data_IF_113675657681
#
_entry.id   IF_113675657681
#
_cell.length_a   1.000
_cell.length_b   1.000
_cell.length_c   1.000
_cell.angle_alpha   90.00
_cell.angle_beta   90.00
_cell.angle_gamma   90.00
#
_symmetry.space_group_name_H-M   'P 1'
#
loop_
_entity.id
_entity.type
_entity.pdbx_description
1 polymer ?
#
# COMPACT_ATOMS: atom_id res chain seq x y z
N UNK A 1 58.71 27.83 22.02
CA UNK A 1 58.37 28.94 20.66
C UNK A 1 58.16 27.84 19.67
N UNK A 2 56.74 28.43 19.09
CA UNK A 2 56.85 27.64 17.60
C UNK A 2 56.24 25.99 17.62
N UNK A 3 54.75 25.76 17.88
CA UNK A 3 53.39 26.07 17.20
C UNK A 3 54.25 24.90 15.55
N UNK A 4 52.68 23.80 15.56
CA UNK A 4 52.12 23.53 14.55
C UNK A 4 50.90 22.24 14.80
N UNK A 5 50.49 22.82 14.89
CA UNK A 5 48.64 21.65 14.85
C UNK A 5 48.43 21.59 13.27
N UNK A 6 47.87 20.60 12.81
CA UNK A 6 47.10 20.30 11.82
C UNK A 6 46.29 19.03 11.95
N UNK A 7 44.57 19.68 12.00
CA UNK A 7 43.86 18.99 11.94
C UNK A 7 43.35 18.82 10.45
N UNK A 8 42.38 18.22 10.16
CA UNK A 8 42.40 17.51 8.67
C UNK A 8 40.73 17.20 8.92
N UNK A 9 39.72 18.22 8.46
CA UNK A 9 38.40 18.27 8.81
C UNK A 9 37.74 18.36 7.34
N UNK A 10 37.55 17.05 6.92
CA UNK A 10 36.93 16.96 5.28
C UNK A 10 35.12 17.60 5.84
N UNK A 11 35.17 18.62 5.01
CA UNK A 11 34.01 19.17 4.78
C UNK A 11 33.48 18.84 3.30
N UNK A 12 32.33 18.27 2.39
CA UNK A 12 32.27 18.74 1.39
C UNK A 12 30.58 19.27 0.74
N UNK A 13 30.37 20.43 1.35
CA UNK A 13 28.96 20.84 0.66
C UNK A 13 28.82 20.71 -1.02
N UNK A 14 28.02 20.09 -1.20
CA UNK A 14 27.25 21.26 -2.58
C UNK A 14 25.95 20.21 -3.04
N UNK A 15 24.62 20.90 -3.16
CA UNK A 15 23.45 21.36 -3.66
C UNK A 15 23.01 20.93 -4.54
N UNK A 16 21.97 20.71 -5.01
CA UNK A 16 20.73 21.50 -5.78
C UNK A 16 20.32 19.87 -6.43
N UNK A 17 18.86 20.37 -7.52
CA UNK A 17 17.62 21.22 -6.76
C UNK A 17 16.58 20.88 -6.38
N UNK A 18 16.31 21.78 -5.77
CA UNK A 18 14.99 22.14 -5.50
C UNK A 18 13.66 21.53 -6.17
N UNK A 19 12.70 20.40 -5.74
CA UNK A 19 11.49 20.56 -6.10
C UNK A 19 10.78 21.40 -4.73
N UNK A 20 9.68 22.05 -4.95
CA UNK A 20 8.85 22.58 -4.13
C UNK A 20 8.05 21.43 -3.69
N UNK A 21 8.38 21.71 -2.78
CA UNK A 21 7.39 20.87 -1.91
C UNK A 21 5.94 21.25 -1.25
N UNK A 22 4.93 20.95 -1.86
CA UNK A 22 3.53 21.74 -1.28
C UNK A 22 3.98 21.43 0.25
N UNK A 23 3.73 22.69 1.17
CA UNK A 23 3.36 22.71 2.68
C UNK A 23 1.99 21.69 2.97
N UNK A 24 2.37 20.25 3.40
CA UNK A 24 2.22 19.27 4.12
C UNK A 24 2.04 20.18 5.17
N UNK A 25 1.28 20.49 6.15
CA UNK A 25 1.36 20.72 8.00
C UNK A 25 2.37 20.48 8.67
N UNK A 26 3.06 20.34 9.05
CA UNK A 26 4.38 20.41 9.76
C UNK A 26 3.76 19.68 10.98
N UNK A 27 3.70 18.38 11.85
CA UNK A 27 3.46 17.82 13.14
C UNK A 27 4.23 18.46 13.76
N UNK A 28 3.92 19.51 14.11
CA UNK A 28 4.27 20.31 15.43
C UNK A 28 4.11 20.00 16.68
N UNK A 29 4.80 19.02 17.77
CA UNK A 29 4.71 18.93 19.17
C UNK A 29 5.03 19.95 20.12
N UNK A 30 3.76 20.83 20.60
CA UNK A 30 4.28 22.00 21.14
C UNK A 30 4.07 21.63 23.04
N UNK A 31 4.87 21.88 23.89
CA UNK A 31 4.56 21.63 25.01
C UNK A 31 4.02 23.10 25.49
N UNK A 32 3.19 22.65 26.24
CA UNK A 32 2.07 23.54 27.00
C UNK A 32 0.79 23.16 28.32
N UNK A 33 0.86 23.35 28.85
CA UNK A 33 0.42 23.03 30.52
C UNK A 33 -1.32 22.67 30.63
N UNK A 34 -1.09 21.89 29.63
CA UNK A 34 -2.60 20.88 30.18
C UNK A 34 -2.60 19.64 28.81
N UNK A 35 -1.34 19.68 28.43
CA UNK A 35 -1.11 18.43 27.72
C UNK A 35 -1.20 17.09 28.34
N UNK A 36 -2.24 16.42 28.02
CA UNK A 36 -1.95 15.07 28.49
C UNK A 36 -1.33 14.35 27.35
N UNK A 37 0.44 14.06 28.27
CA UNK A 37 1.30 13.54 27.20
C UNK A 37 1.40 12.21 26.05
N UNK A 38 -0.13 12.13 25.15
CA UNK A 38 -0.05 11.32 24.69
C UNK A 38 -1.04 11.48 23.42
N UNK A 39 -1.13 12.53 23.68
CA UNK A 39 -2.63 12.59 22.53
C UNK A 39 -1.64 12.90 21.02
N UNK A 40 -2.45 12.63 19.78
CA UNK A 40 -2.52 12.71 18.36
C UNK A 40 -2.52 14.14 17.75
N UNK A 41 -2.03 15.12 17.46
CA UNK A 41 -2.33 16.65 17.05
C UNK A 41 -2.13 16.86 15.61
N UNK A 42 -3.35 17.35 14.71
CA UNK A 42 -3.41 17.33 13.84
C UNK A 42 -4.06 19.25 13.73
N UNK A 43 -3.68 20.25 12.52
CA UNK A 43 -3.99 21.63 12.72
C UNK A 43 -3.82 22.38 11.04
N UNK A 44 -5.49 23.12 11.38
CA UNK A 44 -5.32 23.95 10.36
C UNK A 44 -5.62 25.35 10.61
N UNK A 45 -5.51 26.49 10.12
CA UNK A 45 -5.70 27.77 10.59
C UNK A 45 -7.20 27.70 10.71
N UNK A 46 -7.57 28.00 12.45
CA UNK A 46 -8.39 28.16 13.22
C UNK A 46 -8.81 27.04 13.85
N UNK A 47 -8.16 25.86 13.56
CA UNK A 47 -9.05 24.71 14.11
C UNK A 47 -7.70 23.73 14.55
N UNK A 48 -7.53 23.27 15.44
CA UNK A 48 -6.88 21.92 15.78
C UNK A 48 -7.47 20.93 16.83
N UNK A 49 -7.00 19.28 15.96
CA UNK A 49 -8.47 18.54 16.53
C UNK A 49 -6.87 17.48 17.18
N UNK A 50 -7.68 16.71 18.56
CA UNK A 50 -6.53 15.77 19.32
C UNK A 50 -7.64 14.70 19.18
N UNK A 51 -6.76 13.31 19.10
CA UNK A 51 -6.97 12.33 19.34
C UNK A 51 -6.18 11.04 20.43
N UNK A 52 -6.75 10.57 20.84
CA UNK A 52 -6.05 9.26 22.03
C UNK A 52 -5.81 8.68 20.90
N UNK A 53 -4.03 8.40 20.86
CA UNK A 53 -3.59 7.23 20.00
C UNK A 53 -3.66 5.89 20.27
N UNK A 54 -4.67 5.51 21.11
CA UNK A 54 -5.09 4.12 21.02
C UNK A 54 -6.45 3.85 21.27
N UNK A 55 -7.20 2.66 20.19
CA UNK A 55 -8.62 2.62 20.73
C UNK A 55 -8.50 1.80 21.86
N UNK A 56 -9.62 2.35 22.86
CA UNK A 56 -10.09 1.63 23.90
C UNK A 56 -11.32 0.48 23.49
N UNK A 57 -10.88 -0.70 23.64
CA UNK A 57 -12.12 -1.51 23.59
C UNK A 57 -13.04 -1.00 24.98
N UNK A 58 -14.18 -1.35 24.53
CA UNK A 58 -15.54 -1.30 25.58
C UNK A 58 -16.67 -2.45 25.06
N UNK A 59 -17.80 -2.70 25.59
CA UNK A 59 -18.62 -2.88 25.42
C UNK A 59 -20.21 -2.14 25.65
N UNK A 60 -20.89 -2.36 24.53
CA UNK A 60 -21.95 -1.28 24.61
C UNK A 60 -22.99 -2.16 23.77
N UNK A 61 -24.36 -2.29 24.81
CA UNK A 61 -25.28 -3.21 24.29
C UNK A 61 -25.34 -4.66 23.83
N UNK A 62 -24.51 -5.37 24.75
CA UNK A 62 -24.10 -6.47 24.78
C UNK A 62 -22.70 -6.92 23.69
N UNK A 63 -22.42 -5.79 23.00
CA UNK A 63 -21.18 -6.07 21.69
C UNK A 63 -19.84 -5.24 22.04
N UNK A 64 -18.91 -6.24 21.68
CA UNK A 64 -17.63 -5.54 22.26
C UNK A 64 -17.55 -4.59 20.56
N UNK A 65 -16.99 -3.43 21.19
CA UNK A 65 -16.60 -2.07 20.41
C UNK A 65 -15.64 -1.78 20.85
N UNK A 66 -14.83 -0.89 19.66
CA UNK A 66 -13.04 -0.18 19.85
C UNK A 66 -13.84 1.35 19.72
N UNK A 67 -13.26 2.15 21.13
CA UNK A 67 -13.44 3.98 20.74
C UNK A 67 -12.14 4.34 20.43
N UNK A 68 -12.03 5.57 19.56
CA UNK A 68 -11.56 6.34 19.45
C UNK A 68 -12.16 7.54 20.26
N UNK A 69 -11.01 8.10 20.82
CA UNK A 69 -12.06 9.63 21.48
C UNK A 69 -10.79 10.89 21.24
N UNK A 70 -12.05 11.61 21.20
CA UNK A 70 -10.61 12.75 20.77
C UNK A 70 -11.47 14.14 20.98
N UNK A 71 -10.40 15.73 20.83
CA UNK A 71 -11.14 16.87 21.07
C UNK A 71 -10.78 18.12 20.50
N UNK A 72 -11.58 18.96 20.22
CA UNK A 72 -11.20 20.16 19.21
C UNK A 72 -10.97 21.32 19.09
N UNK A 73 -10.71 22.56 19.44
CA UNK A 73 -10.17 24.00 19.61
C UNK A 73 -11.35 24.81 19.15
N UNK A 74 -12.63 24.27 18.91
CA UNK A 74 -13.50 24.84 18.27
C UNK A 74 -14.42 24.22 18.81
N UNK A 75 -15.62 24.89 19.40
CA UNK A 75 -16.89 23.94 19.98
C UNK A 75 -17.51 23.29 17.96
N UNK A 76 -18.24 22.15 18.32
CA UNK A 76 -18.58 21.47 17.36
C UNK A 76 -19.88 21.62 17.03
N UNK A 77 -20.68 21.57 15.91
CA UNK A 77 -21.48 21.48 15.29
C UNK A 77 -22.03 19.81 15.38
N UNK A 78 -21.18 19.07 14.64
CA UNK A 78 -21.28 17.58 14.05
C UNK A 78 -19.73 17.22 13.77
N UNK A 79 -20.09 16.11 13.51
CA UNK A 79 -18.69 15.06 13.26
C UNK A 79 -19.22 13.87 12.83
N UNK A 80 -18.35 13.56 11.62
CA UNK A 80 -18.86 12.09 10.79
C UNK A 80 -17.33 12.17 10.81
N UNK A 81 -17.27 10.14 10.81
CA UNK A 81 -16.14 9.22 10.34
C UNK A 81 -16.43 8.57 8.76
N UNK A 82 -15.87 8.35 7.98
CA UNK A 82 -15.72 7.69 6.67
C UNK A 82 -14.64 7.10 6.27
N UNK A 83 -15.13 6.29 5.33
CA UNK A 83 -13.71 5.41 4.07
C UNK A 83 -13.81 6.59 3.30
N UNK A 84 -13.57 5.80 2.06
CA UNK A 84 -13.40 6.21 0.36
C UNK A 84 -15.08 6.18 0.02
N UNK A 85 -16.25 6.63 0.09
CA UNK A 85 -17.35 6.90 -0.39
C UNK A 85 -18.21 6.15 0.61
N UNK A 86 -18.21 5.58 1.77
CA UNK A 86 -19.00 4.68 2.92
C UNK A 86 -18.74 5.77 4.31
N UNK A 87 -19.79 5.77 4.52
CA UNK A 87 -19.77 6.10 6.79
C UNK A 87 -18.90 4.65 7.30
N UNK A 88 -18.20 4.76 8.24
CA UNK A 88 -17.71 4.14 8.72
C UNK A 88 -17.50 4.31 10.46
N UNK A 89 -17.72 3.62 11.10
CA UNK A 89 -18.07 3.76 12.59
C UNK A 89 -19.24 4.72 13.03
N UNK A 90 -19.23 4.86 13.96
CA UNK A 90 -20.13 5.62 14.84
C UNK A 90 -19.62 7.13 15.49
N UNK A 91 -19.61 8.06 14.53
CA UNK A 91 -19.21 9.44 15.01
C UNK A 91 -20.16 10.29 16.25
N UNK A 92 -19.54 10.58 17.20
CA UNK A 92 -20.59 11.08 18.48
C UNK A 92 -20.14 12.56 19.05
N UNK A 93 -20.92 13.28 19.03
CA UNK A 93 -20.28 14.99 19.94
C UNK A 93 -20.26 14.28 21.44
N UNK A 94 -19.66 14.20 22.27
CA UNK A 94 -19.91 14.14 23.55
C UNK A 94 -20.12 15.34 24.57
N UNK A 95 -19.31 16.76 24.00
CA UNK A 95 -19.50 17.59 24.68
C UNK A 95 -19.63 18.85 23.74
N UNK A 96 -19.19 19.97 23.97
CA UNK A 96 -18.83 21.20 22.71
C UNK A 96 -17.58 21.22 22.28
N UNK A 97 -16.52 20.32 22.49
CA UNK A 97 -15.25 20.16 22.19
C UNK A 97 -14.75 18.66 22.31
N UNK A 98 -15.38 17.60 22.67
CA UNK A 98 -15.21 16.56 22.50
C UNK A 98 -16.03 15.46 21.46
N UNK A 99 -15.58 14.55 21.37
CA UNK A 99 -16.18 13.43 20.56
C UNK A 99 -15.41 11.98 20.26
N UNK A 100 -16.51 11.34 20.34
CA UNK A 100 -15.80 9.97 19.80
C UNK A 100 -16.34 8.96 18.71
N UNK A 101 -15.30 8.03 18.18
CA UNK A 101 -15.82 7.35 16.64
C UNK A 101 -16.01 6.03 17.57
N UNK A 102 -16.83 5.01 17.63
CA UNK A 102 -16.93 3.75 17.87
C UNK A 102 -17.18 2.84 16.75
N UNK A 103 -16.52 1.97 16.66
CA UNK A 103 -16.20 0.71 15.50
C UNK A 103 -16.81 -0.67 16.30
N UNK A 104 -17.12 -1.20 15.36
CA UNK A 104 -17.51 -2.78 15.25
C UNK A 104 -16.46 -3.35 15.32
N UNK A 105 -16.23 -4.14 16.55
CA UNK A 105 -15.03 -5.54 16.41
C UNK A 105 -15.12 -6.12 15.76
N UNK A 106 -16.16 -7.14 14.68
CA UNK A 106 -16.31 -7.98 14.17
C UNK A 106 -15.82 -7.24 12.28
N UNK A 107 -16.97 -6.14 11.55
CA UNK A 107 -16.70 -5.68 10.78
C UNK A 107 -15.53 -4.85 10.55
N UNK A 108 -15.73 -3.47 11.43
CA UNK A 108 -14.98 -2.23 11.09
C UNK A 108 -13.46 -2.77 11.90
N UNK A 109 -12.98 -3.13 12.92
CA UNK A 109 -11.57 -3.31 13.16
C UNK A 109 -10.75 -4.06 12.42
N UNK A 110 -11.44 -5.38 11.49
CA UNK A 110 -10.55 -6.13 11.02
C UNK A 110 -10.38 -5.07 9.42
N UNK A 111 -11.54 -3.51 8.94
CA UNK A 111 -10.79 -3.34 8.03
C UNK A 111 -9.65 -2.04 8.49
N UNK A 112 -9.90 -1.81 10.05
CA UNK A 112 -8.90 -0.83 10.66
C UNK A 112 -7.13 -1.40 10.59
N UNK A 113 -7.10 -2.36 11.07
CA UNK A 113 -6.02 -3.38 10.72
C UNK A 113 -5.48 -3.87 9.63
N UNK A 114 -6.31 -3.85 8.27
CA UNK A 114 -5.73 -4.00 7.38
C UNK A 114 -5.29 -3.04 7.09
N UNK A 115 -5.59 -1.65 7.54
CA UNK A 115 -4.73 -0.18 6.78
C UNK A 115 -5.74 0.55 6.22
N UNK A 116 -7.11 0.14 6.17
CA UNK A 116 -8.02 1.27 5.42
C UNK A 116 -7.63 2.61 6.59
N UNK A 117 -7.68 3.67 5.36
CA UNK A 117 -7.70 5.30 5.82
C UNK A 117 -8.92 5.60 6.22
N UNK A 118 -9.31 6.05 7.70
CA UNK A 118 -10.27 6.57 7.83
C UNK A 118 -10.65 8.40 7.68
N UNK A 119 -11.29 9.01 7.46
CA UNK A 119 -11.39 10.46 7.19
C UNK A 119 -12.54 10.84 8.41
N UNK A 120 -12.32 11.70 9.08
CA UNK A 120 -12.75 12.46 9.71
C UNK A 120 -13.36 14.14 9.96
N UNK A 121 -14.25 14.15 9.17
CA UNK A 121 -15.47 15.28 8.87
C UNK A 121 -15.68 16.13 10.18
N UNK A 122 -14.91 17.34 10.51
CA UNK A 122 -15.51 18.17 11.36
C UNK A 122 -15.82 19.45 11.16
N UNK A 123 -16.97 19.49 11.99
CA UNK A 123 -18.03 20.80 11.62
C UNK A 123 -17.95 21.56 12.69
N UNK A 124 -16.91 22.64 12.66
CA UNK A 124 -17.61 23.68 13.88
C UNK A 124 -19.01 24.21 13.70
N UNK A 125 -18.90 24.64 15.04
CA UNK A 125 -20.11 25.22 15.42
C UNK A 125 -19.97 26.45 15.03
N UNK A 126 -19.18 27.47 14.61
CA UNK A 126 -18.99 29.07 14.47
C UNK A 126 -18.72 28.47 13.30
N UNK A 127 -19.69 29.80 12.11
CA UNK A 127 -19.54 30.04 11.05
C UNK A 127 -18.60 30.49 10.31
N UNK A 128 -17.37 31.13 11.64
CA UNK A 128 -15.67 31.87 11.01
C UNK A 128 -15.04 31.08 10.74
N UNK A 129 -15.37 30.07 11.18
CA UNK A 129 -14.49 28.12 11.19
C UNK A 129 -14.77 27.34 9.89
N UNK A 130 -13.72 27.14 9.10
CA UNK A 130 -14.60 26.32 7.74
C UNK A 130 -14.10 24.90 8.24
N UNK A 131 -15.36 24.23 8.32
CA UNK A 131 -14.94 22.57 8.27
C UNK A 131 -13.94 22.41 7.49
N UNK A 132 -13.15 21.24 8.22
CA UNK A 132 -11.80 20.31 7.98
C UNK A 132 -12.01 18.89 8.33
N UNK A 133 -11.20 18.29 7.06
CA UNK A 133 -11.04 16.56 7.26
C UNK A 133 -9.91 15.94 7.76
N UNK A 134 -9.80 14.85 8.83
CA UNK A 134 -8.66 15.15 9.74
C UNK A 134 -8.41 13.46 8.76
N UNK A 135 -7.14 13.49 8.50
CA UNK A 135 -6.92 11.70 7.67
C UNK A 135 -6.40 11.17 8.78
N UNK A 136 -6.58 9.67 9.45
CA UNK A 136 -6.11 8.90 10.60
C UNK A 136 -6.30 7.54 9.84
N UNK A 137 -4.90 6.98 10.08
CA UNK A 137 -4.09 5.87 9.51
C UNK A 137 -3.67 5.00 11.42
N UNK A 138 -4.24 3.89 11.19
CA UNK A 138 -4.28 3.08 12.56
C UNK A 138 -3.08 1.81 11.80
N UNK A 139 -1.94 1.43 13.28
CA UNK A 139 -1.28 0.59 12.83
C UNK A 139 -1.45 -0.62 14.13
N UNK A 140 -2.25 -1.91 13.89
CA UNK A 140 -1.75 -2.67 14.90
C UNK A 140 -0.86 -3.22 15.28
N UNK A 141 -1.54 -2.69 17.01
CA UNK A 141 -0.16 -2.89 17.89
C UNK A 141 0.19 -4.53 19.33
N UNK A 142 0.72 -5.39 19.58
CA UNK A 142 0.07 -5.98 20.34
C UNK A 142 0.51 -5.07 21.56
N UNK A 143 -0.76 -5.18 22.29
CA UNK A 143 -0.20 -4.82 24.04
C UNK A 143 0.79 -5.88 24.53
N UNK A 144 1.93 -5.56 24.87
CA UNK A 144 2.67 -6.38 25.26
C UNK A 144 2.16 -7.77 25.48
N UNK A 145 2.83 -9.34 24.91
CA UNK A 145 2.04 -10.38 25.21
C UNK A 145 1.95 -10.87 26.82
N UNK A 146 1.15 -11.32 27.14
CA UNK A 146 0.71 -11.43 28.36
C UNK A 146 0.49 -12.81 28.95
N UNK A 147 1.33 -13.81 29.07
CA UNK A 147 1.87 -15.14 29.10
C UNK A 147 2.86 -15.67 28.32
N UNK A 148 3.07 -17.09 28.10
CA UNK A 148 4.47 -17.40 28.01
C UNK A 148 4.02 -17.58 26.27
N UNK A 149 4.66 -16.90 25.36
CA UNK A 149 4.54 -16.79 23.84
C UNK A 149 5.84 -18.03 23.54
N UNK A 150 4.78 -19.26 23.44
CA UNK A 150 5.11 -20.18 22.76
C UNK A 150 4.69 -20.54 21.04
N UNK A 151 5.87 -20.14 20.18
CA UNK A 151 5.46 -20.35 19.09
C UNK A 151 6.13 -21.98 18.68
N UNK A 152 4.88 -23.09 18.37
CA UNK A 152 5.26 -24.45 18.58
C UNK A 152 4.89 -24.89 16.90
N UNK A 153 6.16 -25.52 16.59
CA UNK A 153 6.25 -26.16 15.53
C UNK A 153 5.50 -27.76 15.45
N UNK A 154 4.60 -28.27 14.97
CA UNK A 154 3.91 -29.45 15.36
C UNK A 154 5.41 -30.83 15.08
N UNK A 155 4.67 -32.12 15.48
CA UNK A 155 6.26 -32.87 15.09
C UNK A 155 6.31 -33.23 13.37
N UNK A 156 5.10 -33.41 12.91
CA UNK A 156 5.21 -33.33 11.36
C UNK A 156 5.92 -32.34 10.93
N UNK A 157 6.58 -31.36 11.08
CA UNK A 157 7.18 -30.44 10.61
C UNK A 157 8.68 -29.98 11.08
N UNK A 158 8.90 -30.85 12.08
CA UNK A 158 9.78 -30.55 12.77
C UNK A 158 10.48 -32.15 12.30
N UNK A 159 9.26 -33.07 12.02
CA UNK A 159 9.96 -34.32 11.15
C UNK A 159 10.83 -34.21 9.96
N UNK A 160 10.27 -33.14 9.40
CA UNK A 160 10.84 -33.03 8.02
C UNK A 160 12.00 -31.76 7.98
N UNK A 161 11.92 -31.29 9.23
CA UNK A 161 13.25 -29.97 8.98
C UNK A 161 14.69 -31.19 9.80
N UNK A 162 14.26 -31.84 11.06
CA UNK A 162 15.27 -32.69 11.32
C UNK A 162 15.80 -33.84 10.00
N UNK A 163 14.97 -34.07 9.32
CA UNK A 163 15.62 -34.68 8.22
C UNK A 163 16.27 -34.12 7.32
N UNK A 164 16.33 -32.84 6.95
CA UNK A 164 16.82 -32.14 6.12
C UNK A 164 18.40 -32.05 6.53
N UNK A 165 19.06 -33.00 6.11
CA UNK A 165 20.59 -33.48 6.51
C UNK A 165 22.13 -32.11 5.90
N UNK A 166 20.68 -31.85 4.82
CA UNK A 166 21.72 -30.54 3.92
C UNK A 166 20.63 -29.51 3.73
N UNK A 167 20.78 -28.31 3.18
CA UNK A 167 20.14 -27.24 3.50
C UNK A 167 19.14 -27.51 1.79
N UNK A 168 18.79 -28.61 1.69
CA UNK A 168 17.63 -28.83 -0.05
C UNK A 168 16.98 -29.00 0.72
N UNK A 169 16.07 -27.58 0.80
CA UNK A 169 14.55 -27.57 1.40
C UNK A 169 13.02 -27.67 0.23
N UNK A 170 13.81 -28.21 -1.11
CA UNK A 170 13.41 -28.93 -2.52
C UNK A 170 11.91 -29.36 -1.71
N UNK A 171 12.70 -30.38 -1.42
CA UNK A 171 12.21 -31.77 -0.75
C UNK A 171 10.72 -31.68 0.34
N UNK A 172 10.76 -31.03 0.93
CA UNK A 172 9.85 -31.01 1.96
C UNK A 172 8.47 -29.68 1.06
N UNK A 173 8.34 -29.74 -0.16
CA UNK A 173 7.60 -28.66 -1.00
C UNK A 173 7.68 -27.04 -0.96
N UNK A 174 6.73 -26.23 -1.56
CA UNK A 174 7.13 -25.06 -1.58
C UNK A 174 7.42 -24.24 0.13
N UNK A 175 8.03 -24.25 1.40
CA UNK A 175 8.28 -23.24 2.16
C UNK A 175 8.69 -21.94 1.69
N UNK A 176 8.16 -20.67 2.77
CA UNK A 176 8.79 -19.55 2.60
C UNK A 176 9.65 -19.51 4.09
N UNK A 177 10.62 -18.91 3.94
CA UNK A 177 11.40 -18.16 4.59
C UNK A 177 10.79 -17.45 5.66
N UNK A 178 10.47 -17.47 7.11
CA UNK A 178 9.70 -16.57 7.57
C UNK A 178 11.04 -16.07 8.72
N UNK A 179 11.69 -15.27 7.58
CA UNK A 179 12.87 -14.77 8.63
C UNK A 179 12.42 -12.68 8.99
N UNK A 180 11.08 -12.53 9.19
CA UNK A 180 10.19 -11.93 9.97
C UNK A 180 9.18 -12.55 9.77
N UNK A 181 8.30 -12.07 10.35
CA UNK A 181 6.98 -12.14 11.17
C UNK A 181 6.66 -10.78 10.20
N UNK A 182 6.41 -10.70 8.84
CA UNK A 182 5.52 -10.25 8.15
C UNK A 182 4.37 -11.02 7.70
N UNK A 183 3.23 -10.69 8.37
CA UNK A 183 2.08 -11.11 8.12
C UNK A 183 1.85 -11.41 6.68
N UNK A 184 1.33 -12.99 6.41
CA UNK A 184 1.44 -13.12 4.99
C UNK A 184 0.69 -12.27 4.22
N UNK A 185 -0.69 -11.59 4.82
CA UNK A 185 -0.83 -9.99 4.46
C UNK A 185 -0.55 -9.28 3.73
N UNK A 186 0.91 -9.07 3.96
CA UNK A 186 1.32 -7.57 3.49
C UNK A 186 1.83 -7.29 2.04
N UNK A 187 1.66 -8.20 1.36
CA UNK A 187 1.40 -8.05 -0.08
C UNK A 187 0.54 -7.17 -0.38
N UNK A 188 0.75 -6.33 -1.37
CA UNK A 188 -0.52 -6.01 -2.48
C UNK A 188 -1.73 -6.90 -3.07
N UNK A 189 -2.62 -6.62 -2.47
CA UNK A 189 -3.86 -7.34 -3.31
C UNK A 189 -4.24 -6.83 -3.74
N UNK A 190 -4.25 -8.05 -5.14
CA UNK A 190 -4.67 -7.84 -6.01
C UNK A 190 -6.13 -8.31 -6.46
N UNK A 191 -6.86 -7.62 -7.16
CA UNK A 191 -8.10 -8.07 -7.56
C UNK A 191 -8.30 -8.08 -9.20
N UNK A 192 -8.82 -8.68 -9.95
CA UNK A 192 -9.33 -8.94 -11.36
C UNK A 192 -10.00 -7.29 -11.61
N UNK A 193 -9.17 -6.39 -12.62
CA UNK A 193 -9.98 -5.40 -12.98
C UNK A 193 -11.09 -5.21 -13.16
N UNK A 194 -12.18 -4.27 -11.97
CA UNK A 194 -13.08 -4.09 -12.65
C UNK A 194 -13.98 -3.67 -13.70
N UNK A 195 -13.39 -3.18 -14.91
CA UNK A 195 -13.47 -2.29 -16.11
C UNK A 195 -14.33 -3.06 -16.49
N UNK A 196 -15.00 -2.43 -17.83
CA UNK A 196 -15.10 -3.25 -18.71
C UNK A 196 -14.31 -3.65 -19.98
N UNK A 197 -13.77 -4.36 -19.87
CA UNK A 197 -12.25 -5.43 -20.67
C UNK A 197 -12.44 -5.69 -22.20
N UNK A 198 -14.12 -5.03 -22.57
CA UNK A 198 -14.11 -5.78 -23.96
C UNK A 198 -13.31 -5.34 -24.94
N UNK A 199 -13.24 -3.99 -25.33
CA UNK A 199 -12.27 -3.54 -26.10
C UNK A 199 -10.96 -3.89 -25.93
N UNK A 200 -10.69 -4.51 -25.05
CA UNK A 200 -8.64 -5.03 -24.79
C UNK A 200 -9.11 -6.65 -25.59
N UNK A 201 -10.05 -7.14 -24.91
CA UNK A 201 -9.97 -8.51 -25.68
C UNK A 201 -10.44 -8.38 -27.36
N UNK A 202 -11.61 -7.34 -27.91
CA UNK A 202 -11.22 -7.21 -29.19
C UNK A 202 -9.50 -7.00 -29.97
N UNK A 203 -9.11 -5.92 -29.30
CA UNK A 203 -8.05 -5.46 -29.34
C UNK A 203 -6.59 -6.70 -29.36
N UNK A 204 -7.04 -8.02 -28.51
CA UNK A 204 -6.33 -8.82 -28.20
C UNK A 204 -6.34 -9.91 -29.73
N UNK A 205 -7.60 -10.17 -29.79
CA UNK A 205 -8.17 -10.41 -30.93
C UNK A 205 -7.28 -10.17 -32.37
N UNK A 206 -8.01 -9.39 -32.38
CA UNK A 206 -6.83 -8.27 -33.86
C UNK A 206 -5.25 -8.47 -34.24
N UNK A 207 -5.05 -8.49 -32.72
CA UNK A 207 -3.27 -8.67 -32.25
C UNK A 207 -2.94 -10.22 -33.14
N UNK A 208 -3.58 -10.73 -32.16
CA UNK A 208 -3.27 -12.20 -32.76
C UNK A 208 -3.64 -12.77 -33.95
N UNK A 209 -4.46 -11.99 -34.61
CA UNK A 209 -4.97 -12.45 -36.00
C UNK A 209 -3.48 -11.84 -36.73
N UNK A 210 -2.81 -11.20 -36.65
CA UNK A 210 -1.98 -10.36 -37.44
C UNK A 210 -0.42 -10.89 -37.12
N UNK A 211 -0.31 -11.60 -36.14
CA UNK A 211 0.84 -12.24 -35.51
C UNK A 211 1.05 -13.54 -36.71
N UNK A 212 2.21 -13.80 -36.94
CA UNK A 212 3.13 -14.83 -37.44
C UNK A 212 2.58 -16.11 -36.82
N UNK A 213 2.45 -17.49 -37.43
CA UNK A 213 1.86 -18.80 -36.32
C UNK A 213 3.04 -18.95 -35.44
N UNK A 214 2.73 -19.75 -34.28
CA UNK A 214 3.38 -19.90 -33.29
C UNK A 214 3.69 -18.45 -32.45
N UNK A 215 3.34 -17.25 -32.92
CA UNK A 215 3.24 -16.36 -31.90
C UNK A 215 1.87 -15.72 -31.07
N UNK A 216 2.07 -15.18 -29.96
CA UNK A 216 0.81 -14.85 -29.47
C UNK A 216 1.22 -14.19 -28.53
N UNK A 217 0.18 -13.14 -27.79
CA UNK A 217 0.15 -11.63 -26.89
C UNK A 217 -1.05 -12.36 -26.28
N UNK A 218 -1.09 -12.28 -24.70
CA UNK A 218 -1.75 -12.36 -23.81
C UNK A 218 -2.05 -11.24 -22.78
N UNK A 219 -2.56 -10.72 -22.16
CA UNK A 219 -3.06 -9.61 -21.28
C UNK A 219 -4.15 -9.61 -20.15
N UNK A 220 -3.57 -9.09 -18.95
CA UNK A 220 -4.36 -9.22 -17.69
C UNK A 220 -4.18 -7.47 -16.78
N UNK A 221 -5.56 -7.82 -16.16
CA UNK A 221 -5.85 -6.65 -15.58
C UNK A 221 -5.76 -6.49 -14.29
N UNK A 222 -5.20 -5.98 -13.42
CA UNK A 222 -5.72 -6.37 -12.02
C UNK A 222 -5.83 -4.64 -10.80
N UNK A 223 -6.28 -4.65 -10.54
CA UNK A 223 -6.93 -3.29 -9.03
C UNK A 223 -5.66 -3.74 -7.78
N UNK A 224 -5.31 -2.92 -7.69
CA UNK A 224 -4.47 -2.83 -6.08
C UNK A 224 -5.26 -2.54 -5.07
N UNK A 225 -5.65 -2.83 -3.71
CA UNK A 225 -6.90 -2.71 -2.88
C UNK A 225 -6.08 -1.32 -2.21
N UNK A 226 -4.55 -0.93 -1.78
CA UNK A 226 -3.50 -0.60 -0.90
C UNK A 226 -3.24 0.80 -1.90
N UNK A 227 -4.52 1.40 -2.35
CA UNK A 227 -4.17 3.15 -3.01
C UNK A 227 -3.76 4.39 -2.08
N UNK A 228 -3.71 3.60 -0.83
CA UNK A 228 -3.26 5.11 0.16
C UNK A 228 -2.01 5.06 1.07
N UNK A 229 -1.26 4.19 0.10
CA UNK A 229 0.25 3.61 0.50
C UNK A 229 1.12 4.13 -0.57
N UNK A 230 2.56 4.44 -0.39
CA UNK A 230 3.39 4.57 -1.35
C UNK A 230 3.59 2.89 -1.65
N UNK A 231 2.77 2.52 -2.93
CA UNK A 231 3.12 0.96 -3.34
C UNK A 231 4.48 1.49 -4.11
N UNK A 232 5.44 0.50 -3.31
CA UNK A 232 6.56 -0.07 -4.51
C UNK A 232 6.53 -0.88 -5.34
N UNK A 233 7.15 -0.85 -6.58
CA UNK A 233 7.14 -1.89 -7.57
C UNK A 233 7.54 -3.56 -6.83
N UNK A 234 8.41 -3.12 -5.81
CA UNK A 234 9.00 -4.76 -5.38
C UNK A 234 7.41 -5.15 -4.66
N UNK A 235 6.45 -4.69 -3.94
CA UNK A 235 5.69 -5.27 -2.88
C UNK A 235 4.66 -5.60 -4.29
N UNK A 236 4.28 -4.70 -5.29
CA UNK A 236 3.34 -5.34 -6.80
C UNK A 236 4.00 -6.58 -7.15
N UNK A 237 5.60 -6.53 -7.43
CA UNK A 237 5.82 -7.93 -7.91
C UNK A 237 5.50 -8.77 -7.23
N UNK A 238 5.88 -9.11 -5.69
CA UNK A 238 5.49 -10.35 -4.67
C UNK A 238 3.74 -10.07 -4.61
N UNK A 239 3.07 -9.59 -4.63
CA UNK A 239 1.86 -9.67 -5.02
C UNK A 239 1.16 -10.47 -5.77
N UNK A 240 1.75 -10.10 -6.96
CA UNK A 240 1.37 -10.96 -8.02
C UNK A 240 1.69 -11.99 -8.20
N UNK A 241 3.12 -12.48 -8.01
CA UNK A 241 3.76 -13.81 -7.72
C UNK A 241 2.96 -14.84 -6.91
N UNK A 242 2.69 -14.25 -5.64
CA UNK A 242 1.91 -14.46 -4.95
C UNK A 242 0.23 -15.22 -5.42
N UNK A 243 -0.07 -14.37 -6.38
CA UNK A 243 -1.35 -14.69 -7.08
C UNK A 243 -1.47 -15.79 -8.00
N UNK A 244 -0.22 -15.85 -8.97
CA UNK A 244 -0.12 -16.10 -10.18
C UNK A 244 0.48 -17.50 -10.34
N UNK A 245 0.69 -18.43 -10.09
CA UNK A 245 1.81 -19.84 -9.45
C UNK A 245 2.62 -19.83 -11.09
N UNK A 246 3.25 -18.99 -11.79
CA UNK A 246 3.58 -18.65 -13.06
C UNK A 246 5.20 -19.50 -13.20
N UNK A 247 5.27 -20.79 -11.92
CA UNK A 247 6.73 -20.93 -11.71
C UNK A 247 7.72 -20.63 -12.10
N UNK A 248 8.96 -21.20 -13.48
CA UNK A 248 10.10 -20.61 -13.11
C UNK A 248 10.49 -19.33 -14.05
N UNK A 249 9.34 -18.62 -13.45
CA UNK A 249 9.90 -16.60 -14.06
C UNK A 249 11.47 -16.55 -13.44
N UNK A 250 12.37 -15.93 -14.23
CA UNK A 250 13.37 -15.39 -14.28
C UNK A 250 12.99 -13.63 -14.19
N UNK A 251 13.29 -13.37 -12.87
CA UNK A 251 13.44 -11.64 -13.62
C UNK A 251 14.40 -11.17 -13.92
N UNK A 252 14.50 -10.24 -15.04
CA UNK A 252 15.38 -9.79 -15.89
C UNK A 252 15.45 -8.41 -15.61
N UNK A 253 14.93 -8.08 -14.65
CA UNK A 253 15.13 -6.81 -14.16
C UNK A 253 14.07 -5.82 -15.22
N UNK A 254 14.31 -4.24 -14.49
CA UNK A 254 13.39 -2.98 -15.03
C UNK A 254 13.72 -2.80 -16.17
N UNK A 255 12.97 -2.25 -17.13
CA UNK A 255 12.85 -2.10 -18.49
C UNK A 255 12.54 -0.50 -18.60
N UNK A 256 13.12 -0.08 -19.26
CA UNK A 256 12.89 1.22 -19.53
C UNK A 256 11.80 1.63 -20.70
N UNK A 257 11.01 3.14 -20.47
CA UNK A 257 9.90 3.12 -21.68
C UNK A 257 10.00 2.98 -22.68
N UNK A 258 11.21 3.22 -23.23
CA UNK A 258 11.58 3.06 -24.67
C UNK A 258 11.48 1.81 -25.05
N UNK A 259 12.65 1.13 -24.52
CA UNK A 259 13.05 -0.49 -24.33
C UNK A 259 11.32 -0.99 -24.53
N UNK A 260 10.66 -1.27 -23.34
CA UNK A 260 9.46 -1.95 -23.66
C UNK A 260 8.37 -1.11 -24.69
N UNK A 261 8.14 -0.22 -25.32
CA UNK A 261 7.32 0.32 -26.44
C UNK A 261 8.00 -0.36 -27.66
N UNK A 262 9.49 -0.14 -27.61
CA UNK A 262 10.17 -1.11 -28.87
C UNK A 262 9.54 -2.51 -29.05
N UNK A 263 10.07 -3.50 -27.84
CA UNK A 263 9.72 -4.62 -28.03
C UNK A 263 8.01 -4.70 -28.31
N UNK A 264 6.91 -4.46 -27.70
CA UNK A 264 5.70 -4.61 -27.57
C UNK A 264 5.27 -3.71 -29.20
N UNK A 265 5.93 -2.86 -29.51
CA UNK A 265 5.76 -2.67 -31.47
C UNK A 265 6.64 -3.94 -32.45
N UNK A 266 7.36 -4.53 -32.18
CA UNK A 266 8.11 -5.25 -32.65
C UNK A 266 7.07 -6.61 -32.42
N UNK A 267 6.19 -6.96 -32.02
CA UNK A 267 5.38 -7.88 -31.61
C UNK A 267 3.61 -7.27 -31.66
N UNK A 268 3.36 -6.80 -32.75
CA UNK A 268 2.29 -6.66 -33.45
C UNK A 268 1.59 -5.52 -32.82
N UNK A 269 2.70 -4.63 -32.68
CA UNK A 269 1.85 -3.17 -31.68
C UNK A 269 0.84 -3.76 -30.39
N UNK A 270 1.40 -4.09 -29.72
CA UNK A 270 1.03 -4.80 -28.74
C UNK A 270 0.73 -3.53 -27.60
N UNK A 271 1.36 -2.45 -27.73
CA UNK A 271 1.16 -1.23 -26.82
C UNK A 271 -0.40 -1.08 -26.75
N UNK A 272 -0.80 -1.19 -27.98
CA UNK A 272 -2.49 -1.06 -28.22
C UNK A 272 -3.33 -1.69 -26.82
N UNK A 273 -2.50 -2.92 -26.67
CA UNK A 273 -3.58 -3.67 -25.02
C UNK A 273 -3.29 -2.71 -23.74
N UNK A 274 -2.40 -1.69 -23.50
CA UNK A 274 -2.50 -0.86 -22.42
C UNK A 274 -3.68 -0.09 -22.49
N UNK A 275 -4.70 -0.36 -21.56
CA UNK A 275 -5.75 0.28 -22.05
C UNK A 275 -5.78 2.05 -22.10
N UNK A 276 -6.43 2.96 -22.81
CA UNK A 276 -6.45 3.72 -23.47
C UNK A 276 -6.67 4.78 -22.13
N UNK A 277 -7.24 4.62 -21.19
CA UNK A 277 -7.15 5.27 -19.82
C UNK A 277 -5.90 5.27 -19.26
N UNK A 278 -4.75 4.54 -19.30
CA UNK A 278 -4.02 4.49 -18.80
C UNK A 278 -2.80 4.85 -20.18
N UNK A 279 -3.00 4.65 -20.91
CA UNK A 279 -1.91 5.15 -22.23
C UNK A 279 -1.82 6.63 -22.33
N UNK A 280 -2.07 7.59 -21.59
CA UNK A 280 -2.03 8.97 -20.94
C UNK A 280 -0.76 8.85 -20.25
N UNK A 281 -1.29 8.09 -19.01
CA UNK A 281 -0.27 7.72 -17.69
C UNK A 281 0.89 7.33 -18.18
N UNK A 282 0.93 6.34 -19.46
CA UNK A 282 2.20 5.42 -19.51
C UNK A 282 3.34 6.23 -20.35
N UNK A 283 3.04 7.07 -20.97
CA UNK A 283 3.85 8.10 -21.27
C UNK A 283 4.71 8.84 -19.93
N UNK A 284 4.34 9.06 -19.17
CA UNK A 284 4.37 10.10 -17.60
C UNK A 284 4.89 9.51 -16.66
N UNK A 285 4.34 7.95 -15.92
CA UNK A 285 5.23 7.63 -15.00
C UNK A 285 4.20 6.09 -14.55
N UNK A 286 5.12 4.45 -15.51
CA UNK A 286 5.47 3.48 -15.01
C UNK A 286 6.28 2.98 -14.77
N UNK A 287 6.35 2.05 -13.82
CA UNK A 287 7.52 0.99 -13.84
C UNK A 287 7.16 -0.38 -14.32
N UNK A 288 8.14 -0.61 -15.53
CA UNK A 288 8.12 -1.63 -15.78
C UNK A 288 9.31 -2.95 -15.52
N UNK A 289 8.74 -4.21 -15.21
CA UNK A 289 9.61 -5.16 -15.06
C UNK A 289 9.25 -6.03 -15.62
N UNK A 290 10.36 -6.55 -16.35
CA UNK A 290 10.67 -7.76 -17.20
C UNK A 290 10.64 -9.55 -16.46
N UNK A 291 10.04 -9.89 -17.09
CA UNK A 291 10.67 -11.21 -16.45
C UNK A 291 10.37 -12.27 -18.00
N UNK A 292 11.36 -13.34 -17.71
CA UNK A 292 11.38 -14.88 -18.66
C UNK A 292 11.33 -15.93 -18.18
N UNK A 293 10.47 -17.19 -19.40
CA UNK A 293 10.31 -18.22 -18.85
C UNK A 293 10.26 -18.80 -20.17
N UNK A 294 10.63 -20.00 -20.06
CA UNK A 294 11.24 -21.25 -20.85
C UNK A 294 12.47 -20.87 -21.65
N UNK A 295 13.30 -20.46 -21.48
CA UNK A 295 14.46 -20.04 -21.82
C UNK A 295 14.17 -18.71 -22.57
N UNK A 296 13.34 -17.67 -22.36
CA UNK A 296 13.38 -16.85 -22.34
C UNK A 296 12.54 -16.47 -23.97
N UNK A 297 11.33 -17.51 -23.95
CA UNK A 297 10.64 -17.99 -25.24
C UNK A 297 9.43 -17.84 -24.45
N UNK A 298 9.05 -17.20 -23.58
CA UNK A 298 7.97 -16.78 -23.32
C UNK A 298 8.76 -14.73 -22.13
N UNK A 299 7.82 -14.03 -22.57
CA UNK A 299 8.33 -12.68 -22.15
C UNK A 299 7.34 -12.32 -21.46
N UNK A 300 6.91 -11.89 -20.43
CA UNK A 300 6.29 -11.46 -19.20
C UNK A 300 6.66 -9.71 -19.19
N UNK A 301 5.67 -8.88 -18.82
CA UNK A 301 5.99 -7.24 -18.42
C UNK A 301 4.98 -7.06 -17.83
N UNK A 302 5.46 -6.69 -16.11
CA UNK A 302 4.72 -5.92 -15.36
C UNK A 302 4.83 -5.03 -15.64
N UNK A 303 3.43 -3.94 -15.64
CA UNK A 303 3.51 -2.55 -15.88
C UNK A 303 2.75 -2.19 -14.65
N UNK A 304 2.96 -1.47 -13.59
CA UNK A 304 2.22 -0.69 -12.49
C UNK A 304 2.38 0.99 -12.72
N UNK A 305 1.27 1.08 -12.43
CA UNK A 305 0.43 2.71 -12.48
C UNK A 305 0.08 2.86 -11.61
N UNK A 306 0.78 3.60 -10.34
CA UNK A 306 0.73 3.92 -8.95
C UNK A 306 -0.14 4.79 -9.46
N UNK A 307 -0.42 6.23 -10.12
CA UNK A 307 -1.48 6.93 -9.92
C UNK A 307 -2.69 6.26 -10.22
N UNK A 308 -3.11 5.05 -10.70
CA UNK A 308 -4.04 4.44 -11.01
C UNK A 308 -4.43 3.53 -10.31
N UNK A 309 -3.81 3.13 -9.09
CA UNK A 309 -3.73 1.34 -8.57
C UNK A 309 -4.03 -0.03 -9.13
N UNK A 310 -3.45 0.42 -9.92
CA UNK A 310 -3.21 -0.53 -10.97
C UNK A 310 -2.09 -1.43 -11.83
N UNK A 311 -2.19 -2.78 -12.16
CA UNK A 311 -0.86 -3.55 -12.67
C UNK A 311 -1.85 -4.51 -14.20
N UNK A 312 -1.32 -3.96 -15.13
CA UNK A 312 -1.29 -4.78 -16.51
C UNK A 312 -0.09 -5.76 -16.47
N UNK A 313 -0.41 -7.06 -17.01
CA UNK A 313 0.61 -8.00 -17.28
C UNK A 313 0.41 -8.23 -18.49
N UNK A 314 1.24 -8.09 -19.33
CA UNK A 314 1.73 -8.67 -20.95
C UNK A 314 2.43 -9.44 -21.10
N UNK A 315 1.97 -10.26 -21.46
CA UNK A 315 2.75 -11.91 -21.81
C UNK A 315 2.83 -11.93 -23.69
N UNK A 316 3.83 -11.90 -24.05
CA UNK A 316 4.26 -12.22 -25.25
C UNK A 316 4.94 -13.99 -25.56
N UNK A 317 4.76 -14.98 -26.32
CA UNK A 317 4.98 -16.09 -26.59
C UNK A 317 5.54 -16.12 -28.42
N UNK A 318 6.94 -16.38 -27.93
CA UNK A 318 7.74 -16.48 -29.41
C UNK A 318 7.75 -18.13 -29.15
N UNK A 319 7.59 -19.09 -30.46
CA UNK A 319 8.16 -20.21 -30.59
C UNK A 319 9.27 -20.84 -30.48
#
# INVERSE_FOLDING_TARGET
>A
MFRTVLALSLALLSCGPNLAASEDGELEVSEGADALETEVKANVPSLTVWVKPALVPEVRDGRQVYVLRGRTSQNLEGINAYVFDDAFGSANVLSARTFEVVFDAQSELNSLAAGIRMFLAVHPQSASVQPATASLTFAPTFTRPTGTTSLSVRPAVQSCLDALSSNDSEACGAWYPVTRCVLPWRGVQLFDTPDDVTALVNATASINAQLPAGKSVAWRGYGTQDVLRAVDLPRVINGWKAREPYGDLVNTGSITATALKNELTAFGNAQALIPATQQVVYQQSFVAQRFERNGGKTKLYLLFFASAARVTVLETNAP
#
